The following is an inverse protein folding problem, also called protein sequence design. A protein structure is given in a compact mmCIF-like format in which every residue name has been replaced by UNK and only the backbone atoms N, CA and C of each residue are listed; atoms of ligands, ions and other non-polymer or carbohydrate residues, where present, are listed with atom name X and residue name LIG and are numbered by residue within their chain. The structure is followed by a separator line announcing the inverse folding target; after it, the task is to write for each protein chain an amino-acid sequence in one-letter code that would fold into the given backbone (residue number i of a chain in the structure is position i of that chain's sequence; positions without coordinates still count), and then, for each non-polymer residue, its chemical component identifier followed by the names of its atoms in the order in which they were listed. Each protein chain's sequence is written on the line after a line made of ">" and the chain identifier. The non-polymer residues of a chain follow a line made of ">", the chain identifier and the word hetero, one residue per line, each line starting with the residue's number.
data_IF_393719691387
#
_entry.id   IF_393719691387
#
_cell.length_a   1.000
_cell.length_b   1.000
_cell.length_c   1.000
_cell.angle_alpha   90.00
_cell.angle_beta   90.00
_cell.angle_gamma   90.00
#
_symmetry.space_group_name_H-M   'P 1'
#
loop_
_entity.id
_entity.type
_entity.pdbx_description
1 polymer ?
#
# COMPACT_ATOMS: atom_id res chain seq x y z
N UNK A 1 2.85 -30.13 16.84
CA UNK A 1 3.97 -28.88 17.31
C UNK A 1 5.05 -29.24 15.95
N UNK A 2 4.76 -30.09 15.04
CA UNK A 2 5.77 -30.51 14.01
C UNK A 2 5.46 -29.34 12.84
N UNK A 3 4.63 -28.47 12.66
CA UNK A 3 4.28 -27.83 11.33
C UNK A 3 4.59 -26.05 11.79
N UNK A 4 5.26 -26.15 13.02
CA UNK A 4 5.40 -25.08 13.67
C UNK A 4 7.27 -24.59 13.58
N UNK A 5 7.53 -25.51 13.29
CA UNK A 5 9.00 -25.63 12.99
C UNK A 5 9.16 -25.32 11.26
N UNK A 6 8.73 -25.92 10.81
CA UNK A 6 8.72 -25.70 9.28
C UNK A 6 8.27 -24.19 8.88
N UNK A 7 7.00 -23.85 10.06
CA UNK A 7 6.85 -22.05 9.53
C UNK A 7 7.94 -21.55 9.53
N UNK A 8 8.92 -21.62 10.95
CA UNK A 8 9.58 -20.69 11.54
C UNK A 8 11.10 -21.48 10.28
N UNK A 9 11.41 -22.17 10.16
CA UNK A 9 12.57 -22.53 9.13
C UNK A 9 11.89 -20.90 7.81
N UNK A 10 11.00 -21.60 7.34
CA UNK A 10 10.22 -20.80 5.80
C UNK A 10 10.84 -18.95 6.47
N UNK A 11 9.81 -18.69 7.54
CA UNK A 11 9.95 -17.15 7.52
C UNK A 11 11.75 -16.93 8.23
N UNK A 12 12.22 -17.19 8.52
CA UNK A 12 13.57 -17.10 8.66
C UNK A 12 14.38 -17.51 7.31
N UNK A 13 14.30 -17.81 6.52
CA UNK A 13 14.66 -18.00 4.80
C UNK A 13 14.21 -16.70 4.19
N UNK A 14 12.66 -16.59 4.16
CA UNK A 14 12.21 -15.65 3.54
C UNK A 14 12.71 -14.26 4.17
N UNK A 15 13.16 -13.86 5.88
CA UNK A 15 13.96 -13.12 6.03
C UNK A 15 15.30 -12.96 5.72
N UNK A 16 16.10 -14.03 5.03
CA UNK A 16 17.52 -14.10 5.41
C UNK A 16 17.70 -13.51 3.21
N UNK A 17 16.67 -13.79 2.90
CA UNK A 17 16.59 -13.46 1.32
C UNK A 17 16.39 -12.04 0.95
N UNK A 18 15.35 -11.35 2.18
CA UNK A 18 15.52 -9.96 1.92
C UNK A 18 16.30 -8.96 2.44
N UNK A 19 16.98 -9.64 3.61
CA UNK A 19 18.50 -8.52 4.16
C UNK A 19 19.70 -9.31 3.16
N UNK A 20 19.51 -9.80 2.62
CA UNK A 20 20.65 -10.43 1.36
C UNK A 20 20.41 -8.99 0.09
N UNK A 21 19.21 -9.13 -0.38
CA UNK A 21 18.64 -8.32 -1.30
C UNK A 21 18.87 -6.81 -0.84
N UNK A 22 19.20 -6.55 0.26
CA UNK A 22 18.94 -5.20 0.55
C UNK A 22 20.17 -4.82 0.89
N UNK A 23 20.97 -5.63 0.35
CA UNK A 23 23.15 -5.17 0.70
C UNK A 23 23.51 -4.77 -0.31
N UNK A 24 22.78 -5.25 -1.51
CA UNK A 24 23.18 -5.00 -2.79
C UNK A 24 23.41 -3.74 -3.26
N UNK A 25 22.11 -2.71 -2.54
CA UNK A 25 22.19 -1.30 -2.91
C UNK A 25 22.78 -0.45 -1.79
N UNK A 26 23.72 0.08 -2.26
CA UNK A 26 24.17 1.10 -1.04
C UNK A 26 23.65 2.16 -0.71
N UNK A 27 23.58 2.85 0.05
CA UNK A 27 22.71 4.21 0.16
C UNK A 27 22.22 5.41 -0.87
N UNK A 28 23.16 5.11 -1.76
CA UNK A 28 22.91 5.97 -3.06
C UNK A 28 21.70 5.14 -3.98
N UNK A 29 22.15 3.95 -4.24
CA UNK A 29 20.85 2.78 -4.90
C UNK A 29 19.67 2.68 -4.16
N UNK A 30 19.64 3.05 -2.86
CA UNK A 30 18.69 3.30 -2.41
C UNK A 30 17.29 4.48 -2.47
N UNK A 31 17.99 5.52 -2.70
CA UNK A 31 17.65 7.05 -3.01
C UNK A 31 16.88 6.75 -4.43
N UNK A 32 17.70 5.91 -5.27
CA UNK A 32 16.98 5.62 -6.65
C UNK A 32 15.70 5.09 -6.68
N UNK A 33 16.15 4.29 -5.99
CA UNK A 33 15.05 2.72 -6.05
C UNK A 33 13.74 3.38 -5.02
N UNK A 34 13.90 4.55 -3.94
CA UNK A 34 12.69 5.03 -3.33
C UNK A 34 11.84 5.87 -4.28
N UNK A 35 12.77 6.63 -4.99
CA UNK A 35 11.98 7.83 -5.84
C UNK A 35 11.58 6.87 -7.70
N UNK A 36 12.34 5.68 -7.27
CA UNK A 36 11.29 5.17 -8.58
C UNK A 36 9.77 4.16 -7.98
N UNK A 37 10.22 4.07 -6.89
CA UNK A 37 9.07 3.12 -5.88
C UNK A 37 8.15 3.99 -6.10
N UNK A 38 8.59 5.61 -5.48
CA UNK A 38 7.40 6.42 -4.91
C UNK A 38 6.68 6.92 -6.63
N UNK A 39 7.19 7.32 -7.78
CA UNK A 39 6.61 7.42 -8.79
C UNK A 39 5.66 6.06 -9.08
N UNK A 40 5.84 4.95 -8.83
CA UNK A 40 5.03 3.85 -8.97
C UNK A 40 4.37 3.78 -8.36
N UNK A 41 4.01 4.23 -6.87
CA UNK A 41 3.07 4.13 -6.35
C UNK A 41 2.40 5.37 -6.57
N UNK A 42 2.65 6.38 -6.64
CA UNK A 42 1.65 7.77 -7.58
C UNK A 42 0.85 7.59 -8.62
N UNK A 43 1.46 6.65 -9.67
CA UNK A 43 0.90 6.07 -10.75
C UNK A 43 -0.36 5.24 -10.28
N UNK A 44 0.19 4.30 -9.60
CA UNK A 44 -0.48 3.12 -9.28
C UNK A 44 -1.78 3.53 -8.03
N UNK A 45 -1.64 3.84 -7.10
CA UNK A 45 -2.74 4.47 -6.56
C UNK A 45 -3.86 4.56 -6.96
N UNK A 46 -4.06 5.71 -7.60
CA UNK A 46 -4.91 6.24 -8.09
C UNK A 46 -5.92 5.67 -9.00
N UNK A 47 -4.97 4.80 -9.43
CA UNK A 47 -5.57 3.33 -10.93
C UNK A 47 -6.01 2.33 -10.13
N UNK A 48 -5.19 2.12 -9.12
CA UNK A 48 -6.03 1.09 -8.62
C UNK A 48 -7.17 1.17 -7.51
N UNK A 49 -7.43 2.33 -6.65
CA UNK A 49 -8.08 2.78 -5.96
C UNK A 49 -9.88 3.46 -6.43
N UNK A 50 -9.73 3.92 -7.91
CA UNK A 50 -10.69 3.70 -9.11
C UNK A 50 -11.07 2.30 -9.55
N UNK A 51 -10.23 1.31 -9.33
CA UNK A 51 -10.65 -0.07 -9.76
C UNK A 51 -11.39 -0.66 -8.57
N UNK A 52 -11.26 -0.04 -7.15
CA UNK A 52 -11.64 -0.64 -5.87
C UNK A 52 -12.92 0.01 -5.96
N UNK A 53 -13.76 0.92 -6.55
CA UNK A 53 -14.69 1.59 -6.34
C UNK A 53 -15.99 0.91 -7.41
N UNK A 54 -14.79 0.83 -8.61
CA UNK A 54 -15.90 0.46 -9.65
C UNK A 54 -16.21 -1.23 -9.13
N UNK A 55 -15.40 -1.53 -8.59
CA UNK A 55 -15.58 -3.20 -8.32
C UNK A 55 -16.21 -3.58 -6.94
N UNK A 56 -16.63 -2.24 -5.86
CA UNK A 56 -17.71 -2.55 -5.00
C UNK A 56 -18.54 -2.18 -5.73
N UNK A 57 -18.85 -1.02 -6.57
CA UNK A 57 -20.26 -1.13 -7.50
C UNK A 57 -21.01 -2.11 -7.81
N UNK A 58 -20.35 -3.09 -8.51
CA UNK A 58 -20.30 -3.71 -9.33
C UNK A 58 -20.58 -5.23 -8.06
N UNK A 59 -19.72 -5.52 -6.98
CA UNK A 59 -20.34 -6.47 -6.18
C UNK A 59 -21.61 -6.14 -5.50
N UNK A 60 -21.71 -4.64 -5.24
CA UNK A 60 -23.38 -4.09 -4.69
C UNK A 60 -24.41 -4.41 -5.74
N UNK A 61 -24.05 -4.57 -6.38
CA UNK A 61 -25.73 -4.59 -7.97
C UNK A 61 -25.11 -6.23 -8.01
N UNK A 62 -24.23 -6.89 -8.06
CA UNK A 62 -24.43 -8.23 -8.06
C UNK A 62 -25.09 -9.03 -6.95
N UNK A 63 -24.81 -8.82 -5.73
CA UNK A 63 -25.35 -8.97 -4.71
C UNK A 63 -27.20 -8.96 -4.64
N UNK A 64 -27.42 -8.41 -5.53
CA UNK A 64 -29.22 -8.20 -5.43
C UNK A 64 -29.29 -9.30 -6.41
N UNK A 65 -28.49 -9.85 -7.03
CA UNK A 65 -29.08 -10.88 -8.23
C UNK A 65 -28.94 -12.00 -7.28
N UNK A 66 -27.99 -12.39 -6.62
CA UNK A 66 -27.78 -13.33 -5.64
C UNK A 66 -28.71 -13.53 -4.70
N UNK A 67 -28.73 -15.03 -3.86
CA UNK A 67 -29.46 -15.24 -2.87
C UNK A 67 -29.10 -14.42 -1.29
N UNK A 68 -30.13 -14.82 -0.90
CA UNK A 68 -30.21 -14.11 0.87
C UNK A 68 -29.08 -14.40 1.73
N UNK A 69 -28.66 -15.42 1.09
CA UNK A 69 -27.16 -16.04 2.21
C UNK A 69 -26.17 -14.95 0.93
N UNK A 70 -26.19 -15.08 0.02
CA UNK A 70 -24.92 -14.29 -0.68
C UNK A 70 -25.09 -12.61 -0.74
N UNK A 71 -25.93 -12.15 -0.66
CA UNK A 71 -26.30 -10.59 -0.78
C UNK A 71 -25.92 -9.97 0.38
N UNK A 72 -26.05 -11.03 1.78
CA UNK A 72 -25.58 -10.48 2.90
C UNK A 72 -23.57 -10.24 3.21
N UNK A 73 -23.44 -11.58 2.10
CA UNK A 73 -21.84 -11.67 2.15
C UNK A 73 -21.25 -10.81 1.24
N UNK A 74 -22.09 -10.19 0.18
CA UNK A 74 -21.34 -9.34 -0.93
C UNK A 74 -21.40 -7.93 -0.67
N UNK A 75 -22.60 -7.06 -0.11
CA UNK A 75 -22.53 -6.19 0.59
C UNK A 75 -21.58 -6.31 1.36
N UNK A 76 -21.55 -7.03 2.43
CA UNK A 76 -19.90 -6.23 3.85
C UNK A 76 -18.31 -6.53 2.66
N UNK A 77 -18.41 -6.98 1.47
CA UNK A 77 -17.32 -6.94 1.06
C UNK A 77 -17.38 -5.89 0.22
N UNK A 78 -18.51 -5.15 -0.55
CA UNK A 78 -18.59 -3.81 -1.17
C UNK A 78 -18.03 -3.01 -0.02
N UNK A 79 -18.90 -2.94 0.87
CA UNK A 79 -18.60 -1.81 2.14
C UNK A 79 -17.25 -1.80 2.38
N UNK A 80 -16.42 -3.24 2.70
CA UNK A 80 -14.98 -2.90 3.22
C UNK A 80 -14.03 -2.89 1.69
N UNK A 81 -14.61 -2.94 0.57
CA UNK A 81 -13.68 -2.25 -0.40
C UNK A 81 -14.06 -0.56 -0.64
N UNK A 82 -15.52 -0.18 -0.38
CA UNK A 82 -15.61 0.87 -0.63
C UNK A 82 -14.75 1.82 0.40
N UNK A 83 -14.64 1.61 1.79
CA UNK A 83 -14.18 2.04 2.80
C UNK A 83 -12.70 2.18 2.67
N UNK A 84 -12.04 1.34 2.64
CA UNK A 84 -10.46 0.90 2.09
C UNK A 84 -10.20 1.72 1.06
N UNK A 85 -10.97 2.00 -0.20
CA UNK A 85 -10.49 3.03 -1.04
C UNK A 85 -10.38 4.71 -0.40
N UNK A 86 -12.02 4.84 -0.02
CA UNK A 86 -11.87 6.43 0.68
C UNK A 86 -10.75 6.66 1.51
N UNK A 87 -10.11 5.55 2.63
CA UNK A 87 -9.40 5.63 3.29
C UNK A 87 -7.76 6.27 2.27
N UNK A 88 -7.74 4.61 1.73
CA UNK A 88 -6.53 4.79 0.94
C UNK A 88 -6.31 6.16 0.35
N UNK A 89 -7.69 7.00 0.09
CA UNK A 89 -7.44 8.27 -0.76
C UNK A 89 -7.50 9.30 0.02
N UNK A 90 -8.10 9.14 1.22
CA UNK A 90 -7.70 10.35 2.46
C UNK A 90 -6.06 10.02 2.45
N UNK A 91 -5.74 9.11 3.06
CA UNK A 91 -4.24 8.74 3.39
C UNK A 91 -2.87 9.59 2.04
N UNK A 92 -3.71 9.56 0.83
CA UNK A 92 -2.50 9.44 -0.29
C UNK A 92 -2.93 11.13 -0.12
N UNK A 93 -3.54 11.93 0.32
CA UNK A 93 -3.87 13.53 0.25
C UNK A 93 -3.03 13.84 1.73
N UNK A 94 -3.25 13.35 2.67
CA UNK A 94 -2.72 13.53 4.29
C UNK A 94 -1.38 13.88 3.88
N UNK A 95 -0.65 12.30 3.73
CA UNK A 95 0.53 12.02 3.52
C UNK A 95 1.69 12.75 3.38
N UNK A 96 0.93 13.57 2.55
CA UNK A 96 2.48 14.76 2.19
C UNK A 96 2.39 15.82 2.77
N UNK A 97 1.15 16.41 2.83
CA UNK A 97 1.08 17.30 4.35
C UNK A 97 1.65 17.35 5.33
N UNK A 98 1.78 16.42 5.61
CA UNK A 98 2.24 15.52 7.25
C UNK A 98 4.07 15.80 7.12
N UNK A 99 3.97 15.12 5.89
CA UNK A 99 5.57 15.03 5.33
C UNK A 99 6.02 16.52 5.29
N UNK A 100 5.57 17.64 4.90
CA UNK A 100 6.14 19.02 4.97
C UNK A 100 6.09 19.57 5.98
N UNK A 101 4.97 19.45 7.33
CA UNK A 101 5.51 19.67 8.25
C UNK A 101 6.09 19.33 9.11
N UNK A 102 6.54 18.08 9.14
CA UNK A 102 7.77 17.13 10.27
C UNK A 102 9.01 17.82 9.61
N UNK A 103 9.00 17.84 8.17
CA UNK A 103 10.16 17.91 7.11
C UNK A 103 11.39 19.80 7.80
N UNK A 104 9.97 20.25 7.59
CA UNK A 104 9.94 21.72 7.37
C UNK A 104 10.55 22.36 9.09
N UNK A 105 10.39 21.91 10.51
CA UNK A 105 10.99 22.00 11.72
C UNK A 105 12.42 21.26 11.82
N UNK A 106 12.63 20.41 10.85
CA UNK A 106 13.95 19.86 10.83
C UNK A 106 15.09 19.88 10.31
N UNK A 107 15.72 20.62 8.76
CA UNK A 107 16.82 20.60 8.83
C UNK A 107 16.69 21.42 7.47
N UNK A 108 17.55 22.60 7.58
CA UNK A 108 18.08 24.16 6.84
C UNK A 108 18.17 23.27 5.15
N UNK A 109 17.64 23.81 3.91
CA UNK A 109 17.70 24.76 2.50
C UNK A 109 18.79 23.85 1.72
N UNK A 110 19.18 22.32 1.98
CA UNK A 110 20.08 21.93 1.32
C UNK A 110 19.71 20.13 0.61
N UNK A 111 18.53 19.84 1.40
CA UNK A 111 18.38 18.44 0.51
C UNK A 111 16.64 18.36 0.20
N UNK A 112 16.26 19.60 0.00
CA UNK A 112 14.84 19.37 -0.20
C UNK A 112 14.04 19.26 -1.94
N UNK A 113 15.44 19.01 -2.53
CA UNK A 113 15.21 18.01 -3.77
C UNK A 113 15.40 16.70 -4.65
N UNK A 114 15.99 16.02 -3.14
CA UNK A 114 15.71 14.70 -3.26
C UNK A 114 14.90 13.56 -3.11
N UNK A 115 13.85 14.65 -2.37
CA UNK A 115 13.07 13.50 -1.41
C UNK A 115 11.35 14.16 -1.60
N UNK A 116 11.13 14.86 -2.51
CA UNK A 116 9.57 15.05 -3.05
C UNK A 116 9.88 13.97 -4.18
N UNK A 117 9.43 12.91 -3.74
CA UNK A 117 8.19 12.41 -4.99
C UNK A 117 7.29 13.79 -5.54
#
# INVERSE_FOLDING_TARGET
>A
MRGLKYNVIFLMLLVFVGLAAAQSAGSAGLLSAIKGLCNLVKTLLPTVALLMIIAAGVLYAAGQFMGAETRARASVWATAMLTGAVIAILIAVIAPWILNMVWTGGLTTGSLASMTC
#
